data_IF_126037827379
#
_entry.id   IF_126037827379
#
_cell.length_a   1.000
_cell.length_b   1.000
_cell.length_c   1.000
_cell.angle_alpha   90.00
_cell.angle_beta   90.00
_cell.angle_gamma   90.00
#
_symmetry.space_group_name_H-M   'P 1'
#
loop_
_entity.id
_entity.type
_entity.pdbx_description
1 polymer ?
#
# COMPACT_ATOMS: atom_id res chain seq x y z
N UNK A 1 -45.30 -13.99 23.89
CA UNK A 1 -44.90 -14.84 22.80
C UNK A 1 -43.85 -14.85 21.74
N UNK A 2 -43.00 -15.68 21.83
CA UNK A 2 -41.82 -16.01 21.27
C UNK A 2 -42.30 -15.83 19.86
N UNK A 3 -41.71 -15.48 18.73
CA UNK A 3 -42.04 -16.16 17.01
C UNK A 3 -41.20 -17.64 17.06
N UNK A 4 -41.77 -18.78 17.21
CA UNK A 4 -40.90 -19.78 16.98
C UNK A 4 -40.60 -19.99 15.71
N UNK A 5 -40.11 -18.46 14.66
CA UNK A 5 -39.82 -18.83 13.29
C UNK A 5 -38.08 -19.50 13.27
N UNK A 6 -38.36 -20.88 12.46
CA UNK A 6 -37.25 -21.49 12.19
C UNK A 6 -36.17 -20.31 11.68
N UNK A 7 -34.80 -19.90 12.23
CA UNK A 7 -33.94 -19.50 11.75
C UNK A 7 -33.33 -19.74 10.32
N UNK A 8 -34.21 -19.45 9.04
CA UNK A 8 -33.85 -19.43 7.53
C UNK A 8 -32.20 -19.64 7.40
N UNK A 9 -31.62 -20.56 7.88
CA UNK A 9 -29.87 -20.55 7.12
C UNK A 9 -30.28 -20.67 5.61
N UNK A 10 -29.81 -19.56 5.26
CA UNK A 10 -29.63 -18.73 3.60
C UNK A 10 -28.31 -19.52 3.23
N UNK A 11 -28.89 -20.92 2.59
CA UNK A 11 -26.96 -21.76 2.33
C UNK A 11 -26.84 -21.06 1.50
N UNK A 12 -25.86 -20.06 2.11
CA UNK A 12 -24.94 -19.55 0.51
C UNK A 12 -24.53 -20.37 -0.35
N UNK A 13 -24.82 -20.24 -1.71
CA UNK A 13 -24.80 -21.37 -2.37
C UNK A 13 -23.06 -21.29 -3.57
N UNK A 14 -22.64 -20.43 -3.10
CA UNK A 14 -20.93 -19.88 -3.29
C UNK A 14 -20.11 -20.60 -2.89
N UNK A 15 -19.96 -22.18 -3.45
CA UNK A 15 -18.63 -22.89 -3.26
C UNK A 15 -17.51 -22.44 -4.23
N UNK A 16 -17.56 -21.69 -4.79
CA UNK A 16 -16.24 -21.22 -5.38
C UNK A 16 -15.03 -20.65 -4.66
N UNK A 17 -14.13 -21.27 -4.87
CA UNK A 17 -13.08 -19.76 -4.13
C UNK A 17 -12.64 -18.64 -4.89
N UNK A 18 -13.24 -17.78 -4.32
CA UNK A 18 -13.43 -16.21 -5.16
C UNK A 18 -11.70 -15.74 -5.24
N UNK A 19 -11.40 -16.58 -6.73
CA UNK A 19 -9.90 -16.20 -7.03
C UNK A 19 -9.96 -14.62 -7.10
N UNK A 20 -10.87 -13.78 -7.18
CA UNK A 20 -10.50 -12.55 -6.82
C UNK A 20 -10.32 -11.93 -5.95
N UNK A 21 -11.07 -12.63 -4.70
CA UNK A 21 -10.71 -12.66 -3.29
C UNK A 21 -9.37 -12.54 -2.77
N UNK A 22 -9.04 -14.29 -3.30
CA UNK A 22 -7.80 -14.13 -2.53
C UNK A 22 -6.62 -13.21 -3.60
N UNK A 23 -6.64 -13.03 -4.68
CA UNK A 23 -5.90 -11.93 -5.22
C UNK A 23 -6.28 -10.52 -4.44
N UNK A 24 -7.49 -9.95 -4.32
CA UNK A 24 -7.31 -8.73 -3.53
C UNK A 24 -6.86 -8.88 -1.90
N UNK A 25 -6.45 -10.09 -1.28
CA UNK A 25 -5.89 -10.22 -0.45
C UNK A 25 -4.35 -10.25 -0.62
N UNK A 26 -4.04 -10.94 -1.73
CA UNK A 26 -2.50 -11.04 -1.68
C UNK A 26 -1.47 -9.77 -2.49
N UNK A 27 -3.06 -9.18 -3.41
CA UNK A 27 -2.17 -7.56 -3.74
C UNK A 27 -2.63 -6.55 -2.38
N UNK A 28 -2.97 -6.97 -1.22
CA UNK A 28 -2.88 -5.33 0.15
C UNK A 28 -1.53 -6.00 0.77
N UNK A 29 -1.19 -7.38 0.83
CA UNK A 29 0.49 -7.86 1.38
C UNK A 29 1.36 -7.21 0.07
N UNK A 30 1.16 -7.42 -0.59
CA UNK A 30 2.27 -6.81 -1.46
C UNK A 30 2.41 -5.27 -1.69
N UNK A 31 0.95 -4.17 -1.21
CA UNK A 31 1.23 -2.77 -1.46
C UNK A 31 2.01 -3.02 0.31
N UNK A 32 1.77 -3.67 1.19
CA UNK A 32 2.55 -3.08 2.75
C UNK A 32 3.89 -3.64 2.30
N UNK A 33 4.28 -4.59 1.55
CA UNK A 33 5.84 -5.02 1.79
C UNK A 33 6.39 -3.54 0.34
N UNK A 34 5.78 -3.03 -0.47
CA UNK A 34 5.95 -1.95 -1.09
C UNK A 34 6.31 -0.79 -0.83
N UNK A 35 5.83 -0.81 0.57
CA UNK A 35 5.39 0.68 1.58
C UNK A 35 6.88 0.30 2.54
N UNK A 36 6.82 -0.76 2.60
CA UNK A 36 8.49 -0.91 3.34
C UNK A 36 9.43 -0.99 2.84
N UNK A 37 9.34 -1.32 1.72
CA UNK A 37 10.42 -1.11 0.68
C UNK A 37 10.65 0.18 0.62
N UNK A 38 9.79 1.02 0.36
CA UNK A 38 9.69 2.42 0.07
C UNK A 38 10.46 2.79 1.22
N UNK A 39 9.74 3.06 2.32
CA UNK A 39 10.35 3.69 3.53
C UNK A 39 11.47 3.47 4.15
N UNK A 40 12.39 2.32 3.59
CA UNK A 40 13.49 1.87 3.54
C UNK A 40 14.38 2.81 2.38
N UNK A 41 14.18 2.68 1.34
CA UNK A 41 14.93 3.80 0.16
C UNK A 41 14.69 5.26 0.29
N UNK A 42 13.72 5.72 1.01
CA UNK A 42 13.85 6.83 1.73
C UNK A 42 14.74 7.20 2.72
N UNK A 43 14.89 6.28 3.86
CA UNK A 43 15.58 6.25 4.80
C UNK A 43 16.73 6.68 4.41
N UNK A 44 17.13 5.34 3.70
CA UNK A 44 18.67 5.29 3.48
C UNK A 44 19.35 6.72 2.26
N UNK A 45 18.41 7.27 1.58
CA UNK A 45 18.22 8.35 0.71
C UNK A 45 18.61 9.81 1.32
N UNK A 46 17.58 10.17 1.98
CA UNK A 46 18.01 11.51 3.75
C UNK A 46 19.77 11.18 3.56
N UNK A 47 20.53 12.13 3.41
CA UNK A 47 21.61 12.93 4.54
C UNK A 47 20.98 12.58 5.51
N UNK A 48 22.13 11.76 6.16
CA UNK A 48 22.26 11.38 7.81
C UNK A 48 22.88 12.52 8.30
N UNK A 49 21.65 12.94 9.26
CA UNK A 49 21.53 13.89 10.00
C UNK A 49 22.63 13.28 11.04
N UNK A 50 23.43 14.38 11.66
CA UNK A 50 24.35 13.95 12.31
C UNK A 50 23.93 13.74 13.57
N UNK A 51 24.09 12.22 14.00
CA UNK A 51 23.25 11.47 15.20
C UNK A 51 25.01 12.18 16.32
N UNK A 52 24.35 12.34 17.75
CA UNK A 52 24.97 12.28 18.90
C UNK A 52 26.28 11.11 18.94
N UNK A 53 26.00 9.68 18.32
CA UNK A 53 26.90 8.67 18.27
C UNK A 53 27.97 9.43 17.02
N UNK A 54 27.09 9.74 16.08
CA UNK A 54 28.57 9.45 14.90
C UNK A 54 29.52 10.81 15.44
N UNK A 55 29.28 11.59 16.37
CA UNK A 55 30.43 12.92 16.81
C UNK A 55 31.11 12.12 18.02
N UNK A 56 30.95 10.44 17.93
CA UNK A 56 31.71 10.41 19.47
C UNK A 56 32.50 9.03 18.61
N UNK A 57 32.04 8.52 17.54
CA UNK A 57 32.83 7.76 16.55
C UNK A 57 33.51 8.31 15.19
N UNK A 58 33.12 9.68 15.03
CA UNK A 58 34.23 10.26 14.37
C UNK A 58 34.17 9.33 12.84
N UNK A 59 32.63 9.43 12.15
CA UNK A 59 32.87 8.74 11.28
C UNK A 59 32.01 9.66 10.08
N UNK A 60 32.67 9.62 8.84
CA UNK A 60 32.60 10.20 8.00
C UNK A 60 31.39 10.51 7.23
N UNK A 61 30.46 11.29 7.49
CA UNK A 61 29.49 11.49 7.52
C UNK A 61 28.80 12.15 5.55
N UNK A 62 28.42 11.31 4.55
CA UNK A 62 27.73 11.31 3.37
C UNK A 62 27.12 13.04 3.59
N UNK A 63 27.43 13.88 3.35
CA UNK A 63 26.58 15.07 3.07
C UNK A 63 25.40 15.11 2.05
N UNK A 64 25.71 14.27 0.71
CA UNK A 64 24.93 14.59 -0.62
C UNK A 64 23.95 13.40 -0.71
N UNK A 65 22.78 14.00 -1.06
CA UNK A 65 21.77 13.10 -0.64
C UNK A 65 21.84 11.83 -2.04
N UNK A 66 21.70 10.81 -1.99
CA UNK A 66 21.67 9.99 -3.30
C UNK A 66 20.41 9.93 -4.10
N UNK A 67 20.66 10.46 -4.77
CA UNK A 67 19.47 11.06 -6.31
C UNK A 67 19.35 9.44 -6.44
N UNK A 68 19.80 8.22 -6.94
CA UNK A 68 19.90 7.23 -7.64
C UNK A 68 18.42 6.70 -6.64
N UNK A 69 18.90 6.54 -5.41
CA UNK A 69 17.98 5.50 -4.14
C UNK A 69 16.40 6.76 -4.18
N UNK A 70 16.42 7.76 -4.49
CA UNK A 70 15.46 8.71 -4.41
C UNK A 70 14.43 8.56 -5.62
N UNK A 71 15.35 8.37 -7.20
CA UNK A 71 15.05 7.99 -8.72
C UNK A 71 14.13 6.41 -8.28
N UNK A 72 14.76 5.99 -7.66
CA UNK A 72 14.00 4.44 -7.12
C UNK A 72 12.89 4.36 -6.49
N UNK A 73 12.88 5.09 -5.07
CA UNK A 73 11.48 5.53 -4.79
C UNK A 73 10.75 5.93 -5.42
N UNK A 74 11.12 7.01 -6.55
CA UNK A 74 10.03 7.60 -7.45
C UNK A 74 9.30 6.37 -8.37
N UNK A 75 10.39 5.39 -8.75
CA UNK A 75 9.70 4.41 -9.71
C UNK A 75 8.78 3.47 -8.87
N UNK A 76 9.00 3.25 -7.77
CA UNK A 76 8.43 2.12 -6.80
C UNK A 76 7.00 3.13 -6.49
N UNK A 77 6.65 4.49 -6.41
CA UNK A 77 5.61 5.34 -6.19
C UNK A 77 4.96 5.11 -7.38
N UNK A 78 5.01 5.48 -8.85
CA UNK A 78 4.78 5.15 -9.64
C UNK A 78 3.72 4.32 -9.73
N UNK A 79 4.67 2.94 -10.11
CA UNK A 79 4.22 1.18 -9.64
C UNK A 79 3.11 1.10 -8.69
N UNK A 80 3.28 1.68 -7.28
CA UNK A 80 2.20 1.61 -6.41
C UNK A 80 0.70 2.25 -6.61
N UNK A 81 1.13 3.45 -7.12
CA UNK A 81 -0.10 3.81 -7.73
C UNK A 81 -0.91 3.47 -8.82
N UNK A 82 -0.23 2.66 -10.27
CA UNK A 82 -1.26 2.36 -10.78
C UNK A 82 -1.80 0.88 -10.26
N UNK A 83 -0.60 0.39 -9.38
CA UNK A 83 -1.57 -1.54 -8.93
C UNK A 83 -2.60 -1.06 -8.16
N UNK A 84 -2.52 -0.04 -7.25
CA UNK A 84 -3.23 0.13 -6.24
C UNK A 84 -4.78 1.06 -7.20
N UNK A 85 -4.55 1.48 -8.18
CA UNK A 85 -5.64 2.47 -9.65
C UNK A 85 -6.51 0.63 -9.97
N UNK A 86 -5.64 0.11 -10.53
CA UNK A 86 -6.01 -1.57 -10.92
C UNK A 86 -6.97 -2.04 -9.99
N UNK A 87 -6.17 -2.37 -8.61
CA UNK A 87 -7.06 -3.10 -7.64
C UNK A 87 -8.36 -2.69 -7.38
N UNK A 88 -8.45 -1.02 -7.46
CA UNK A 88 -9.57 -0.16 -7.24
C UNK A 88 -10.64 -0.85 -8.11
N UNK A 89 -10.32 -0.46 -8.71
CA UNK A 89 -10.81 -0.67 -10.54
C UNK A 89 -11.92 -2.45 -10.11
N UNK A 90 -10.66 -3.25 -10.08
CA UNK A 90 -11.32 -4.70 -9.60
C UNK A 90 -11.82 -4.74 -8.90
N UNK A 91 -12.00 -4.09 -7.53
CA UNK A 91 -12.14 -4.33 -6.66
C UNK A 91 -14.54 -3.59 -6.93
N UNK A 92 -14.09 -2.05 -7.62
CA UNK A 92 -15.44 -1.66 -7.72
C UNK A 92 -16.41 -2.46 -9.23
N UNK A 93 -15.67 -2.63 -9.46
CA UNK A 93 -16.62 -3.95 -11.10
C UNK A 93 -16.77 -4.91 -10.29
N UNK A 94 -16.82 -5.67 -9.10
CA UNK A 94 -17.53 -6.50 -8.23
C UNK A 94 -18.81 -5.99 -7.39
N UNK A 95 -18.13 -4.72 -6.98
CA UNK A 95 -19.08 -3.98 -5.95
C UNK A 95 -20.77 -3.57 -6.28
N UNK A 96 -21.08 -4.40 -7.60
CA UNK A 96 -21.88 -4.43 -8.23
C UNK A 96 -23.35 -5.37 -7.24
N UNK A 97 -22.30 -6.13 -6.76
CA UNK A 97 -22.94 -7.02 -5.00
C UNK A 97 -23.04 -6.37 -4.03
N UNK A 98 -24.98 -6.27 -3.60
CA UNK A 98 -24.80 -5.76 -2.03
C UNK A 98 -23.63 -5.67 -0.87
N UNK A 99 -22.98 -6.52 -1.20
CA UNK A 99 -22.82 -7.03 0.21
C UNK A 99 -20.80 -6.88 -0.15
N UNK A 100 -20.09 -6.78 -1.24
CA UNK A 100 -18.48 -6.22 -1.37
C UNK A 100 -18.63 -4.89 -1.07
N UNK A 101 -17.41 -5.02 0.36
CA UNK A 101 -16.83 -3.48 0.76
C UNK A 101 -15.78 -3.10 0.18
N UNK A 102 -15.50 -1.64 -0.57
CA UNK A 102 -14.19 -1.82 -0.84
C UNK A 102 -13.14 -1.17 0.32
N UNK A 103 -11.94 -1.90 -0.61
CA UNK A 103 -10.57 -2.24 0.74
C UNK A 103 -10.15 -0.90 0.64
N UNK A 104 -10.21 -0.24 1.51
CA UNK A 104 -9.66 1.27 2.34
C UNK A 104 -8.05 1.13 1.87
N UNK A 105 -7.42 0.07 2.27
CA UNK A 105 -6.24 -0.07 1.77
C UNK A 105 -5.91 0.63 0.43
N UNK A 106 -6.54 0.60 -0.55
CA UNK A 106 -6.03 0.46 -1.87
C UNK A 106 -6.16 1.88 -1.88
N UNK A 107 -7.17 2.87 -1.64
CA UNK A 107 -7.57 4.13 -1.56
C UNK A 107 -6.13 4.83 -0.33
N UNK A 108 -6.14 4.12 0.37
CA UNK A 108 -5.03 5.05 1.20
C UNK A 108 -3.97 4.53 0.23
N UNK A 109 -3.23 3.72 -0.52
CA UNK A 109 -1.92 3.47 -0.76
C UNK A 109 -2.22 4.44 -2.59
N UNK A 110 -3.39 4.58 -2.43
CA UNK A 110 -3.49 5.41 -3.94
C UNK A 110 -3.09 6.85 -3.32
N UNK A 111 -4.05 7.41 -2.15
CA UNK A 111 -3.25 8.90 -2.13
C UNK A 111 -2.06 9.47 -1.47
N UNK A 112 -1.65 7.98 -0.75
CA UNK A 112 -0.08 7.90 0.10
C UNK A 112 1.05 8.35 -1.55
N UNK A 113 0.69 7.30 -2.17
CA UNK A 113 1.58 7.23 -3.48
C UNK A 113 1.49 8.43 -4.69
N UNK A 114 0.20 9.04 -4.53
CA UNK A 114 0.07 10.58 -5.12
C UNK A 114 0.75 11.60 -4.56
N UNK A 115 0.52 11.78 -2.99
CA UNK A 115 1.46 12.65 -2.33
C UNK A 115 2.70 12.25 -2.61
N UNK A 116 3.50 10.98 -2.17
CA UNK A 116 4.96 10.98 -2.67
C UNK A 116 5.37 11.95 -3.81
N UNK A 117 4.39 11.53 -5.28
CA UNK A 117 5.01 11.75 -6.21
C UNK A 117 4.73 13.09 -6.69
N UNK A 118 3.82 14.29 -5.89
CA UNK A 118 3.87 15.45 -6.13
C UNK A 118 4.82 15.95 -5.22
N UNK A 119 5.20 15.75 -4.12
CA UNK A 119 6.42 15.65 -3.29
C UNK A 119 7.94 15.72 -4.00
N UNK A 120 8.33 14.56 -4.75
CA UNK A 120 8.94 14.36 -5.24
C UNK A 120 9.70 15.43 -6.30
N UNK A 121 8.40 15.45 -6.86
CA UNK A 121 8.30 16.19 -8.28
C UNK A 121 8.48 17.97 -7.67
N UNK A 122 8.38 18.55 -6.22
CA UNK A 122 8.54 19.67 -5.64
C UNK A 122 10.06 19.62 -5.07
N UNK A 123 10.83 18.92 -5.02
CA UNK A 123 12.57 18.75 -4.73
C UNK A 123 13.14 19.57 -5.80
#
# INVERSE_FOLDING_TARGET
MYSNEPIKYIKDRRKKPDIVCMYLEITVVIVWLGFFVLLSLWHFAQPQKETFLDRLLDAELRKVTDFTLLDMAFYLLVFLSIFSLISLILNSIRLKRRTDRLRITFIISLFFSLAGIIFYLSI
#
